data_IF_622487291259
#
_entry.id   IF_622487291259
#
_cell.length_a   1.000
_cell.length_b   1.000
_cell.length_c   1.000
_cell.angle_alpha   90.00
_cell.angle_beta   90.00
_cell.angle_gamma   90.00
#
_symmetry.space_group_name_H-M   'P 1'
#
loop_
_entity.id
_entity.type
_entity.pdbx_description
1 polymer ?
#
# COMPACT_ATOMS: atom_id res chain seq x y z
N UNK A 1 -17.29 -19.23 6.47
CA UNK A 1 -16.50 -18.96 5.58
C UNK A 1 -17.45 -17.81 4.65
N UNK A 2 -17.23 -16.85 4.54
CA UNK A 2 -18.02 -15.96 3.27
C UNK A 2 -17.36 -15.91 2.74
N UNK A 3 -17.16 -16.57 1.42
CA UNK A 3 -17.06 -16.39 -0.02
C UNK A 3 -17.43 -15.06 -0.69
N UNK A 4 -16.65 -13.86 -0.80
CA UNK A 4 -17.01 -12.87 -1.26
C UNK A 4 -17.66 -13.02 -2.42
N UNK A 5 -18.35 -12.84 -2.70
CA UNK A 5 -19.17 -13.21 -3.94
C UNK A 5 -18.75 -11.99 -4.95
N UNK A 6 -17.97 -12.77 -6.36
CA UNK A 6 -17.27 -11.99 -7.28
C UNK A 6 -18.33 -11.49 -7.65
N UNK A 7 -18.67 -10.18 -8.05
CA UNK A 7 -19.92 -9.43 -8.98
C UNK A 7 -19.84 -10.64 -10.20
N UNK A 8 -21.27 -10.47 -10.55
CA UNK A 8 -21.48 -11.38 -12.25
C UNK A 8 -20.61 -10.14 -13.23
N UNK A 9 -19.71 -10.86 -13.76
CA UNK A 9 -18.46 -10.17 -14.76
C UNK A 9 -19.49 -10.07 -16.32
N UNK A 10 -19.43 -8.70 -16.83
CA UNK A 10 -19.69 -8.78 -18.02
C UNK A 10 -18.55 -9.12 -18.85
N UNK A 11 -19.19 -9.87 -19.68
CA UNK A 11 -18.37 -10.62 -20.87
C UNK A 11 -18.12 -10.23 -21.78
N UNK A 12 -16.84 -9.31 -22.21
CA UNK A 12 -16.69 -8.58 -22.99
C UNK A 12 -15.80 -9.29 -24.28
N UNK A 13 -16.35 -8.93 -25.51
CA UNK A 13 -15.35 -9.78 -26.53
C UNK A 13 -14.07 -9.51 -26.45
N UNK A 14 -13.62 -10.16 -27.50
CA UNK A 14 -12.04 -10.16 -27.32
C UNK A 14 -11.34 -8.73 -28.24
N UNK A 15 -12.01 -8.42 -29.25
CA UNK A 15 -11.85 -6.73 -29.91
C UNK A 15 -11.94 -5.71 -28.94
N UNK A 16 -13.16 -5.64 -28.20
CA UNK A 16 -13.22 -4.41 -27.08
C UNK A 16 -12.19 -5.00 -25.94
N UNK A 17 -11.92 -5.82 -26.02
CA UNK A 17 -10.99 -6.24 -25.03
C UNK A 17 -9.49 -6.02 -25.19
N UNK A 18 -9.15 -6.04 -26.65
CA UNK A 18 -7.93 -5.47 -27.10
C UNK A 18 -7.78 -4.26 -27.47
N UNK A 19 -9.07 -3.35 -27.62
CA UNK A 19 -8.48 -2.06 -27.69
C UNK A 19 -8.55 -1.72 -26.41
N UNK A 20 -9.41 -1.48 -25.08
CA UNK A 20 -9.32 -1.17 -23.71
C UNK A 20 -7.91 -1.34 -22.80
N UNK A 21 -7.66 -2.85 -23.16
CA UNK A 21 -7.02 -3.41 -22.43
C UNK A 21 -5.97 -3.77 -22.61
N UNK A 22 -5.60 -4.95 -23.78
CA UNK A 22 -4.80 -6.20 -23.96
C UNK A 22 -3.52 -5.58 -25.18
N UNK A 23 -3.68 -4.32 -26.06
CA UNK A 23 -3.31 -3.76 -26.74
C UNK A 23 -1.73 -3.64 -27.08
N UNK A 24 -0.72 -3.84 -27.93
CA UNK A 24 0.28 -3.57 -28.00
C UNK A 24 0.77 -2.15 -27.11
N UNK A 25 0.20 -1.18 -27.65
CA UNK A 25 0.38 0.33 -27.74
C UNK A 25 0.50 0.50 -26.24
N UNK A 26 -0.96 0.34 -25.98
CA UNK A 26 -0.78 0.49 -24.38
C UNK A 26 -0.63 -0.11 -23.72
N UNK A 27 0.02 -1.46 -23.60
CA UNK A 27 0.71 -2.32 -22.90
C UNK A 27 2.31 -2.30 -22.52
N UNK A 28 2.79 -1.44 -23.68
CA UNK A 28 4.09 -0.82 -24.02
C UNK A 28 3.99 -0.07 -22.62
N UNK A 29 3.05 1.38 -22.68
CA UNK A 29 3.49 2.65 -22.34
C UNK A 29 3.08 1.85 -20.37
N UNK A 30 1.60 1.25 -20.25
CA UNK A 30 1.86 0.53 -19.13
C UNK A 30 2.76 -0.18 -18.18
N UNK A 31 3.48 -0.75 -18.90
CA UNK A 31 5.13 -1.63 -18.38
C UNK A 31 5.72 -0.91 -18.40
N UNK A 32 6.48 0.13 -18.82
CA UNK A 32 7.50 1.08 -18.86
C UNK A 32 6.93 1.86 -17.99
N UNK A 33 5.62 2.18 -17.07
CA UNK A 33 5.81 2.90 -16.27
C UNK A 33 5.58 1.97 -15.00
N UNK A 34 5.48 0.90 -14.82
CA UNK A 34 5.50 0.33 -13.91
C UNK A 34 6.51 -1.06 -13.61
N UNK A 35 7.38 -0.67 -14.56
CA UNK A 35 8.63 -1.09 -15.22
C UNK A 35 9.60 -0.88 -15.61
N UNK A 36 10.34 -0.05 -15.22
CA UNK A 36 11.29 0.84 -15.87
C UNK A 36 12.52 0.49 -16.63
N UNK A 37 12.93 -0.39 -15.85
CA UNK A 37 14.20 -1.65 -16.95
C UNK A 37 13.77 -1.89 -17.99
N UNK A 38 12.20 -2.24 -18.18
CA UNK A 38 11.59 -2.49 -20.04
C UNK A 38 11.85 -1.26 -20.54
N UNK A 39 11.50 -0.52 -20.15
CA UNK A 39 12.32 1.00 -21.22
C UNK A 39 12.96 1.21 -21.39
N UNK A 40 14.28 1.28 -20.07
CA UNK A 40 15.61 1.10 -20.41
C UNK A 40 16.89 0.19 -20.91
N UNK A 41 15.90 -1.35 -21.18
CA UNK A 41 16.22 -2.03 -22.42
C UNK A 41 15.47 -1.90 -23.47
N UNK A 42 14.76 -0.97 -24.33
CA UNK A 42 14.11 -1.04 -25.10
C UNK A 42 13.05 -2.06 -25.37
N UNK A 43 12.66 -3.32 -24.33
CA UNK A 43 11.91 -4.37 -24.55
C UNK A 43 10.58 -3.80 -25.16
N UNK A 44 9.84 -4.48 -25.74
CA UNK A 44 8.07 -4.65 -26.29
C UNK A 44 7.83 -5.41 -26.13
N UNK A 45 6.06 -5.78 -25.99
CA UNK A 45 5.36 -6.64 -26.97
C UNK A 45 5.11 -6.04 -28.43
N UNK A 46 4.91 -6.73 -29.22
CA UNK A 46 4.84 -6.74 -30.58
C UNK A 46 3.71 -7.41 -30.98
N UNK A 47 2.70 -8.42 -30.29
CA UNK A 47 1.73 -8.73 -30.91
C UNK A 47 0.88 -9.89 -29.87
N UNK A 48 -0.37 -9.21 -29.53
CA UNK A 48 -0.85 -10.00 -28.54
C UNK A 48 -2.24 -10.90 -29.07
N UNK A 49 -2.55 -12.27 -28.83
CA UNK A 49 -3.61 -12.58 -29.58
C UNK A 49 -4.71 -13.78 -27.85
N UNK A 50 -5.21 -14.23 -27.76
CA UNK A 50 -6.06 -14.91 -26.84
C UNK A 50 -5.24 -16.18 -26.72
N UNK A 51 -4.64 -15.98 -25.58
CA UNK A 51 -3.93 -17.18 -25.23
C UNK A 51 -1.90 -17.04 -25.90
N UNK A 52 -1.72 -15.82 -26.53
CA UNK A 52 -0.61 -15.65 -27.31
C UNK A 52 0.09 -14.26 -26.85
N UNK A 53 1.09 -14.02 -26.86
CA UNK A 53 2.11 -13.14 -26.63
C UNK A 53 3.39 -13.43 -27.60
N UNK A 54 3.46 -12.07 -28.44
CA UNK A 54 5.17 -12.58 -28.94
C UNK A 54 5.56 -10.81 -28.55
N UNK A 55 6.99 -10.48 -28.46
CA UNK A 55 7.53 -9.72 -27.91
C UNK A 55 9.40 -9.70 -28.37
N UNK A 56 9.91 -8.31 -28.44
CA UNK A 56 11.48 -7.90 -28.80
C UNK A 56 11.44 -7.53 -27.31
N UNK A 57 13.31 -8.54 -26.81
CA UNK A 57 14.09 -7.72 -26.61
C UNK A 57 15.34 -7.41 -27.98
N UNK A 58 15.62 -5.96 -27.27
CA UNK A 58 16.31 -5.39 -28.47
C UNK A 58 18.10 -5.55 -28.68
N UNK A 59 19.14 -6.46 -29.00
CA UNK A 59 20.52 -6.43 -28.86
C UNK A 59 20.74 -4.71 -28.77
N UNK A 60 21.26 -4.32 -27.74
CA UNK A 60 21.75 -2.66 -27.74
C UNK A 60 22.74 -2.90 -26.31
N UNK A 61 23.38 -1.47 -25.88
CA UNK A 61 24.35 -1.54 -25.00
C UNK A 61 23.26 -1.73 -23.42
N UNK A 62 22.22 -1.52 -23.71
CA UNK A 62 21.59 -1.87 -22.24
C UNK A 62 21.59 -3.27 -21.91
N UNK A 63 21.30 -4.10 -23.16
CA UNK A 63 20.90 -5.42 -22.89
C UNK A 63 21.93 -6.46 -23.28
N UNK A 64 23.32 -5.89 -23.33
CA UNK A 64 23.91 -6.90 -23.78
C UNK A 64 25.28 -6.77 -22.60
N UNK A 65 26.07 -7.94 -22.72
CA UNK A 65 27.32 -8.36 -22.13
C UNK A 65 28.30 -8.28 -22.31
N UNK A 66 29.94 -8.01 -21.77
CA UNK A 66 31.06 -8.12 -22.50
C UNK A 66 31.43 -8.71 -23.74
N UNK A 67 30.42 -9.68 -23.90
CA UNK A 67 30.60 -10.37 -25.35
C UNK A 67 29.83 -9.69 -26.46
N UNK A 68 29.05 -8.80 -26.06
CA UNK A 68 27.91 -8.21 -27.20
C UNK A 68 26.53 -9.14 -27.30
N UNK A 69 26.33 -10.02 -26.50
CA UNK A 69 25.67 -10.62 -26.37
C UNK A 69 24.61 -10.68 -24.97
N UNK A 70 22.87 -10.82 -25.44
CA UNK A 70 22.09 -11.03 -24.32
C UNK A 70 22.25 -11.28 -22.95
N UNK A 71 22.08 -10.56 -21.90
CA UNK A 71 22.50 -11.12 -20.54
C UNK A 71 21.60 -11.84 -20.10
N UNK A 72 21.79 -13.11 -19.32
CA UNK A 72 21.01 -14.30 -19.29
C UNK A 72 19.43 -13.63 -18.57
N UNK A 73 19.91 -12.48 -17.34
CA UNK A 73 18.53 -12.22 -16.49
C UNK A 73 17.48 -11.24 -17.01
N UNK A 74 18.42 -10.60 -18.57
CA UNK A 74 16.61 -9.57 -19.08
C UNK A 74 16.26 -10.09 -20.74
N UNK A 75 17.43 -12.22 -20.20
CA UNK A 75 16.04 -13.17 -21.17
C UNK A 75 14.98 -13.63 -20.26
N UNK A 76 15.32 -13.94 -18.96
CA UNK A 76 14.80 -14.36 -17.54
C UNK A 76 13.12 -13.39 -17.50
N UNK A 77 13.69 -12.01 -17.42
CA UNK A 77 12.89 -10.77 -17.35
C UNK A 77 11.68 -10.76 -19.05
N UNK A 78 12.56 -10.87 -19.92
CA UNK A 78 11.46 -11.14 -21.28
C UNK A 78 10.72 -12.82 -21.07
N UNK A 79 10.89 -13.31 -20.42
CA UNK A 79 9.97 -14.47 -20.46
C UNK A 79 8.82 -14.31 -19.63
N UNK A 80 9.54 -13.35 -18.45
CA UNK A 80 8.28 -13.25 -17.77
C UNK A 80 7.19 -12.77 -18.20
N UNK A 81 7.72 -11.72 -18.57
CA UNK A 81 6.34 -10.51 -19.38
C UNK A 81 6.02 -11.12 -20.72
N UNK A 82 6.44 -11.94 -21.25
CA UNK A 82 5.97 -12.82 -22.58
C UNK A 82 4.58 -13.36 -21.87
N UNK A 83 5.05 -14.63 -21.27
CA UNK A 83 4.04 -15.57 -19.96
C UNK A 83 2.89 -14.77 -20.10
N UNK A 84 3.51 -13.73 -18.70
CA UNK A 84 2.27 -13.50 -18.48
C UNK A 84 1.40 -12.55 -19.41
N UNK A 85 1.87 -12.17 -20.13
CA UNK A 85 0.77 -11.07 -20.94
C UNK A 85 -0.13 -12.34 -21.88
N UNK A 86 0.94 -13.15 -22.37
CA UNK A 86 -0.05 -14.77 -23.09
C UNK A 86 -1.25 -15.11 -22.04
N UNK A 87 -0.96 -15.19 -20.44
CA UNK A 87 -1.88 -15.71 -19.50
C UNK A 87 -2.73 -14.78 -19.19
N UNK A 88 -2.92 -13.27 -19.03
CA UNK A 88 -3.17 -12.37 -19.42
C UNK A 88 -4.78 -12.20 -19.90
N UNK A 89 -4.23 -12.27 -21.49
CA UNK A 89 -5.09 -12.11 -22.56
C UNK A 89 -6.31 -13.45 -22.59
N UNK A 90 -6.17 -14.73 -21.85
CA UNK A 90 -7.38 -15.36 -21.36
C UNK A 90 -8.15 -14.32 -20.69
N UNK A 91 -7.90 -13.45 -19.62
CA UNK A 91 -8.76 -13.24 -18.51
C UNK A 91 -9.24 -12.10 -19.72
N UNK A 92 -10.33 -11.75 -20.45
CA UNK A 92 -10.88 -10.85 -21.15
C UNK A 92 -11.80 -9.94 -19.81
N UNK A 93 -11.60 -8.59 -19.89
CA UNK A 93 -12.19 -7.95 -19.27
C UNK A 93 -12.14 -8.00 -17.66
N UNK A 94 -10.70 -8.25 -17.42
CA UNK A 94 -10.18 -8.31 -16.06
C UNK A 94 -8.51 -7.82 -16.03
N UNK A 95 -8.44 -6.30 -15.76
CA UNK A 95 -7.70 -5.77 -15.31
C UNK A 95 -6.28 -6.06 -14.48
N UNK A 96 -5.67 -6.17 -15.05
CA UNK A 96 -3.91 -6.61 -13.76
C UNK A 96 -3.48 -5.27 -12.82
N UNK A 97 -3.71 -5.77 -11.46
CA UNK A 97 -3.74 -5.04 -10.64
C UNK A 97 -2.07 -4.80 -10.62
N UNK A 98 -1.55 -2.99 -10.50
CA UNK A 98 -0.10 -2.61 -10.63
C UNK A 98 0.03 -2.33 -11.63
N UNK A 99 -0.35 -2.85 -12.90
CA UNK A 99 -0.17 -2.54 -14.16
C UNK A 99 -1.42 -1.67 -15.27
N UNK A 100 -2.49 -1.73 -14.61
CA UNK A 100 -3.99 -1.19 -15.07
C UNK A 100 -5.00 -0.92 -13.96
N UNK A 101 -5.08 0.70 -14.38
CA UNK A 101 -5.89 1.14 -13.58
C UNK A 101 -7.37 0.39 -13.26
N UNK A 102 -7.57 -0.08 -11.77
CA UNK A 102 -8.82 -0.84 -11.56
C UNK A 102 -8.64 -1.02 -10.34
N UNK A 103 -10.42 -1.33 -9.48
CA UNK A 103 -10.29 -1.63 -8.45
C UNK A 103 -10.38 -3.39 -7.67
N UNK A 104 -9.72 -3.41 -6.75
CA UNK A 104 -9.77 -4.86 -6.42
C UNK A 104 -10.89 -5.57 -6.79
N UNK A 105 -11.94 -5.22 -6.41
CA UNK A 105 -13.28 -6.06 -7.39
C UNK A 105 -13.27 -6.48 -8.36
N UNK A 106 -12.81 -6.12 -9.40
CA UNK A 106 -12.82 -6.01 -10.89
C UNK A 106 -11.25 -6.94 -11.57
N UNK A 107 -10.46 -6.76 -10.64
CA UNK A 107 -9.09 -7.08 -11.26
C UNK A 107 -8.35 -8.20 -10.73
N UNK A 108 -7.48 -8.59 -11.72
CA UNK A 108 -6.45 -9.89 -11.15
C UNK A 108 -5.34 -9.48 -10.01
N UNK A 109 -4.79 -10.43 -9.35
CA UNK A 109 -3.38 -10.44 -9.20
C UNK A 109 -2.87 -11.45 -9.79
N UNK A 110 -1.56 -11.01 -10.51
CA UNK A 110 -0.48 -11.87 -11.07
C UNK A 110 0.39 -11.93 -10.35
N UNK A 111 1.55 -12.87 -10.38
CA UNK A 111 2.93 -13.03 -10.05
C UNK A 111 3.75 -14.71 -10.56
N UNK A 112 4.31 -14.33 -11.00
CA UNK A 112 5.47 -15.29 -11.35
C UNK A 112 6.28 -16.17 -10.05
N UNK A 113 5.46 -17.61 -9.92
CA UNK A 113 5.70 -18.58 -8.99
C UNK A 113 7.36 -18.91 -9.04
N UNK A 114 7.92 -19.16 -10.02
CA UNK A 114 9.16 -19.77 -9.85
C UNK A 114 9.43 -19.81 -11.94
N UNK A 115 10.55 -19.66 -12.26
CA UNK A 115 10.99 -20.02 -13.55
C UNK A 115 12.28 -21.12 -13.62
N UNK A 116 12.63 -21.39 -14.68
CA UNK A 116 13.51 -22.34 -15.41
C UNK A 116 13.74 -21.56 -17.11
N UNK A 117 15.21 -21.43 -16.99
CA UNK A 117 15.36 -20.87 -18.51
C UNK A 117 16.80 -21.31 -18.43
N UNK A 118 16.42 -22.39 -19.57
CA UNK A 118 18.00 -23.18 -20.91
C UNK A 118 18.04 -22.61 -21.82
N UNK A 119 19.42 -22.22 -21.87
CA UNK A 119 20.03 -21.18 -22.85
C UNK A 119 20.16 -22.13 -23.91
N UNK A 120 20.08 -22.51 -24.75
CA UNK A 120 20.98 -23.00 -26.17
C UNK A 120 21.85 -22.58 -26.77
N UNK A 121 21.85 -20.90 -26.98
CA UNK A 121 23.28 -20.56 -27.73
C UNK A 121 23.25 -19.18 -27.42
N UNK A 122 24.48 -18.53 -27.69
CA UNK A 122 24.37 -17.11 -27.30
C UNK A 122 23.49 -16.35 -28.45
N UNK A 123 22.92 -15.44 -28.10
CA UNK A 123 21.91 -14.31 -28.77
C UNK A 123 22.28 -13.09 -29.17
N UNK A 124 22.82 -13.27 -30.63
CA UNK A 124 23.44 -12.17 -31.03
C UNK A 124 23.09 -11.00 -32.05
N UNK A 125 21.79 -10.69 -31.86
CA UNK A 125 20.68 -10.05 -32.33
C UNK A 125 19.48 -9.87 -31.93
N UNK A 126 18.68 -9.00 -32.32
CA UNK A 126 17.50 -8.95 -31.65
C UNK A 126 16.54 -10.05 -31.70
N UNK A 127 16.26 -9.98 -30.07
CA UNK A 127 15.57 -11.59 -30.00
C UNK A 127 14.29 -11.30 -29.51
N UNK A 128 13.57 -12.15 -30.15
CA UNK A 128 11.68 -12.56 -30.23
C UNK A 128 11.35 -13.64 -28.99
N UNK A 129 10.80 -13.25 -27.99
CA UNK A 129 10.55 -14.20 -27.02
C UNK A 129 8.74 -14.42 -28.15
N UNK A 130 8.18 -15.52 -27.51
CA UNK A 130 6.84 -16.11 -28.13
C UNK A 130 6.20 -17.66 -27.07
N UNK A 131 5.04 -16.58 -26.26
CA UNK A 131 4.25 -17.66 -25.36
C UNK A 131 3.16 -18.10 -26.15
N UNK A 132 2.91 -19.49 -26.87
CA UNK A 132 1.11 -19.77 -26.88
C UNK A 132 0.74 -20.53 -25.34
N UNK A 133 -0.29 -20.72 -25.07
CA UNK A 133 -1.34 -21.54 -23.85
C UNK A 133 -1.63 -22.24 -24.87
N UNK A 134 -1.38 -23.77 -24.59
CA UNK A 134 -1.79 -24.39 -25.11
C UNK A 134 -3.72 -24.75 -24.88
N UNK A 135 -4.62 -25.00 -25.60
CA UNK A 135 -5.77 -24.73 -26.03
C UNK A 135 -6.60 -25.45 -24.97
N UNK A 136 -5.97 -26.45 -24.47
CA UNK A 136 -7.06 -27.66 -23.35
C UNK A 136 -6.51 -27.12 -22.09
N UNK A 137 -5.52 -26.13 -21.93
CA UNK A 137 -4.88 -25.58 -20.96
C UNK A 137 -5.32 -24.24 -20.65
N UNK A 138 -5.73 -23.61 -21.63
CA UNK A 138 -6.60 -21.81 -21.83
C UNK A 138 -8.07 -22.43 -21.71
N UNK A 139 -8.63 -23.18 -21.95
CA UNK A 139 -10.21 -23.61 -21.42
C UNK A 139 -10.07 -24.13 -19.96
N UNK A 140 -9.18 -24.75 -18.82
CA UNK A 140 -9.16 -24.60 -17.94
C UNK A 140 -8.69 -23.41 -16.82
N UNK A 141 -7.87 -22.45 -17.45
CA UNK A 141 -7.41 -21.35 -16.79
C UNK A 141 -8.82 -20.38 -17.34
N UNK A 142 -9.61 -19.85 -17.83
CA UNK A 142 -10.35 -19.56 -17.83
C UNK A 142 -11.63 -20.37 -16.85
N UNK A 143 -12.01 -21.05 -16.97
CA UNK A 143 -13.04 -21.96 -16.51
C UNK A 143 -12.26 -21.32 -14.66
N UNK A 144 -11.71 -22.06 -14.35
CA UNK A 144 -11.20 -21.96 -13.02
C UNK A 144 -11.08 -20.23 -12.85
N UNK A 145 -10.61 -19.39 -13.11
CA UNK A 145 -10.24 -18.39 -13.18
C UNK A 145 -11.85 -17.31 -12.84
N UNK A 146 -12.68 -17.56 -13.26
CA UNK A 146 -14.38 -17.54 -13.62
C UNK A 146 -15.24 -17.93 -12.44
N UNK A 147 -14.03 -19.38 -11.96
CA UNK A 147 -15.37 -20.19 -10.92
C UNK A 147 -14.50 -19.20 -9.68
N UNK A 148 -13.92 -18.19 -9.69
CA UNK A 148 -13.19 -17.78 -8.05
C UNK A 148 -11.79 -18.52 -7.70
N UNK A 149 -11.51 -18.90 -8.53
CA UNK A 149 -10.07 -20.11 -7.81
C UNK A 149 -9.14 -19.70 -8.44
N UNK A 150 -8.03 -19.85 -7.74
CA UNK A 150 -6.58 -19.66 -7.69
C UNK A 150 -6.25 -20.30 -8.93
N UNK A 151 -5.59 -19.68 -10.29
CA UNK A 151 -4.72 -20.40 -11.07
C UNK A 151 -3.47 -20.61 -11.18
N UNK A 152 -2.74 -21.97 -11.10
CA UNK A 152 -1.75 -21.66 -11.59
C UNK A 152 -0.99 -22.54 -12.25
N UNK A 153 0.00 -22.12 -13.36
CA UNK A 153 0.11 -23.10 -14.49
C UNK A 153 1.54 -23.03 -14.80
N UNK A 154 1.60 -23.68 -15.04
CA UNK A 154 3.25 -23.25 -16.27
C UNK A 154 3.31 -23.15 -17.85
N UNK A 155 4.17 -22.43 -18.21
CA UNK A 155 3.74 -21.77 -19.81
C UNK A 155 5.38 -21.83 -20.32
N UNK A 156 5.41 -22.59 -21.38
CA UNK A 156 6.22 -22.25 -22.47
C UNK A 156 6.72 -21.18 -22.96
N UNK A 157 7.89 -20.53 -22.73
CA UNK A 157 8.14 -19.52 -23.37
C UNK A 157 10.16 -19.38 -24.64
N UNK A 158 9.46 -19.73 -25.53
CA UNK A 158 10.70 -19.91 -26.76
C UNK A 158 10.81 -18.47 -27.36
N UNK A 159 13.03 -18.64 -27.69
CA UNK A 159 13.12 -17.64 -28.11
C UNK A 159 13.86 -17.83 -29.29
N UNK A 160 13.80 -16.68 -29.65
CA UNK A 160 14.35 -16.99 -31.15
C UNK A 160 15.53 -15.49 -31.60
N UNK A 161 16.72 -15.73 -32.14
CA UNK A 161 17.35 -14.64 -33.14
C UNK A 161 18.01 -14.92 -34.11
N UNK A 162 17.45 -14.52 -35.78
CA UNK A 162 17.77 -14.76 -36.98
C UNK A 162 17.34 -15.69 -37.29
N UNK A 163 16.26 -16.26 -36.72
CA UNK A 163 15.88 -17.63 -36.90
C UNK A 163 15.96 -18.49 -36.57
N UNK A 164 16.98 -18.62 -35.07
CA UNK A 164 17.08 -19.65 -34.42
C UNK A 164 17.50 -19.84 -32.89
N UNK A 165 16.67 -20.74 -32.74
CA UNK A 165 16.43 -21.12 -31.14
C UNK A 165 17.87 -20.65 -30.26
N UNK A 166 17.90 -19.86 -29.64
CA UNK A 166 18.39 -19.31 -28.70
C UNK A 166 18.33 -19.74 -27.11
N UNK A 167 16.68 -19.95 -26.68
CA UNK A 167 16.82 -19.80 -25.24
C UNK A 167 15.11 -20.96 -25.24
N UNK A 168 14.66 -21.37 -24.39
CA UNK A 168 13.64 -21.87 -24.03
C UNK A 168 13.42 -21.60 -22.62
N UNK A 169 11.94 -21.38 -22.24
CA UNK A 169 11.64 -21.02 -20.57
C UNK A 169 10.79 -22.03 -20.35
N UNK A 170 10.40 -21.96 -18.95
CA UNK A 170 9.39 -22.61 -18.55
C UNK A 170 8.46 -21.52 -17.30
N UNK A 171 7.83 -20.98 -17.46
CA UNK A 171 7.26 -20.06 -16.24
C UNK A 171 5.74 -20.53 -15.21
N UNK A 172 6.00 -20.35 -13.97
CA UNK A 172 4.66 -20.87 -13.18
C UNK A 172 4.41 -19.58 -12.63
N UNK A 173 3.11 -19.07 -13.18
CA UNK A 173 2.54 -18.64 -12.52
C UNK A 173 1.27 -18.61 -11.63
N UNK A 174 0.98 -17.93 -10.75
CA UNK A 174 0.14 -17.76 -10.43
C UNK A 174 -1.05 -16.54 -10.57
N UNK A 175 -1.88 -16.84 -10.81
CA UNK A 175 -3.50 -15.54 -10.71
C UNK A 175 -4.59 -15.70 -10.36
N UNK A 176 -5.19 -14.87 -9.45
CA UNK A 176 -6.53 -15.05 -8.69
C UNK A 176 -7.55 -13.73 -8.84
N UNK A 177 -8.37 -13.46 -8.20
CA UNK A 177 -9.06 -12.28 -8.18
C UNK A 177 -8.76 -11.54 -7.30
N UNK A 178 -8.17 -10.14 -7.53
CA UNK A 178 -7.24 -9.41 -6.54
C UNK A 178 -8.30 -9.02 -5.11
N UNK A 179 -9.50 -9.28 -4.86
CA UNK A 179 -10.34 -9.06 -4.20
C UNK A 179 -10.33 -10.37 -3.40
N UNK A 180 -10.30 -11.47 -3.04
CA UNK A 180 -9.55 -12.73 -2.75
C UNK A 180 -8.52 -12.54 -1.95
N UNK A 181 -7.51 -11.92 -1.93
CA UNK A 181 -6.70 -11.46 -1.39
C UNK A 181 -6.62 -10.72 -0.52
N UNK A 182 -7.65 -10.05 0.07
CA UNK A 182 -8.33 -8.66 0.34
C UNK A 182 -9.12 -9.47 1.81
N UNK A 183 -10.02 -10.31 1.57
CA UNK A 183 -10.77 -10.96 2.20
C UNK A 183 -10.72 -12.11 2.91
N UNK A 184 -9.40 -12.10 3.26
CA UNK A 184 -9.07 -13.39 3.84
C UNK A 184 -8.34 -13.00 5.55
N UNK A 185 -8.73 -14.15 6.15
CA UNK A 185 -7.93 -14.30 7.82
C UNK A 185 -6.36 -13.52 7.48
N UNK A 186 -6.07 -12.16 8.24
CA UNK A 186 -5.18 -11.42 8.00
C UNK A 186 -3.84 -12.38 8.26
N UNK A 187 -4.05 -13.31 9.63
CA UNK A 187 -3.09 -14.43 9.82
C UNK A 187 -2.17 -15.24 8.43
N UNK A 188 -2.68 -15.04 7.79
CA UNK A 188 -2.64 -16.18 6.49
C UNK A 188 -2.25 -15.92 5.15
N UNK A 189 -2.78 -14.27 4.96
CA UNK A 189 -2.19 -13.33 3.69
C UNK A 189 -0.84 -12.74 3.63
N UNK A 190 0.29 -13.66 3.36
CA UNK A 190 1.99 -12.92 3.10
C UNK A 190 1.55 -11.69 2.19
N UNK A 191 0.71 -11.74 1.44
CA UNK A 191 0.53 -10.61 1.01
C UNK A 191 0.27 -9.42 1.58
N UNK A 192 -1.12 -9.38 2.19
CA UNK A 192 -1.64 -8.24 3.07
C UNK A 192 -0.66 -7.81 4.08
N UNK A 193 0.23 -8.85 4.78
CA UNK A 193 1.10 -8.71 5.61
C UNK A 193 2.15 -7.74 5.03
N UNK A 194 2.86 -7.98 3.65
CA UNK A 194 3.44 -7.16 2.85
C UNK A 194 3.29 -6.15 2.75
N UNK A 195 1.94 -5.81 2.56
CA UNK A 195 1.42 -4.45 1.97
C UNK A 195 1.59 -4.04 3.14
N UNK A 196 1.09 -4.49 4.49
CA UNK A 196 0.59 -3.34 5.81
C UNK A 196 2.16 -2.80 6.00
N UNK A 197 3.53 -3.75 6.14
CA UNK A 197 4.57 -3.58 6.30
C UNK A 197 5.23 -2.46 5.03
N UNK A 198 4.85 -2.42 4.15
CA UNK A 198 5.22 -1.58 3.10
C UNK A 198 4.62 -0.01 3.73
N UNK A 199 3.54 -0.19 3.25
CA UNK A 199 2.89 1.41 3.52
C UNK A 199 3.30 1.78 5.01
N UNK A 200 3.58 0.96 6.21
CA UNK A 200 4.38 2.01 7.33
C UNK A 200 5.52 1.94 7.47
N UNK A 201 6.68 1.55 5.85
CA UNK A 201 7.86 1.97 6.05
C UNK A 201 7.96 3.14 5.22
N UNK A 202 6.62 2.97 4.37
CA UNK A 202 6.91 3.90 3.42
C UNK A 202 6.56 5.78 4.38
N UNK A 203 5.51 5.22 4.72
CA UNK A 203 5.33 6.51 5.90
C UNK A 203 5.98 7.12 6.92
N UNK A 204 6.96 6.05 7.59
CA UNK A 204 8.03 6.25 7.86
C UNK A 204 9.34 7.06 7.22
N UNK A 205 9.39 6.34 5.91
CA UNK A 205 10.30 7.58 4.89
C UNK A 205 9.75 8.82 4.91
N UNK A 206 8.80 8.89 4.33
CA UNK A 206 8.17 10.31 4.24
C UNK A 206 8.36 11.13 5.47
N UNK A 207 8.10 10.81 7.06
CA UNK A 207 9.00 11.37 8.24
C UNK A 207 10.21 11.30 8.51
N UNK A 208 11.00 10.88 7.94
CA UNK A 208 12.31 10.57 7.52
C UNK A 208 13.16 11.68 6.77
N UNK A 209 12.56 11.82 6.00
CA UNK A 209 12.88 13.03 4.42
C UNK A 209 11.97 14.12 4.58
N UNK A 210 11.66 14.58 5.60
CA UNK A 210 10.74 15.23 6.25
C UNK A 210 11.74 16.30 7.39
N UNK A 211 12.54 15.38 7.90
CA UNK A 211 13.57 15.68 9.08
C UNK A 211 14.79 15.51 8.12
N UNK A 212 15.22 16.64 8.22
CA UNK A 212 16.73 16.44 7.12
C UNK A 212 17.24 17.56 6.94
N UNK A 213 18.21 18.11 6.28
CA UNK A 213 19.02 19.42 5.62
C UNK A 213 17.87 19.46 4.59
N UNK A 214 17.52 20.99 4.29
CA UNK A 214 16.43 21.43 3.91
C UNK A 214 16.84 21.35 1.86
N UNK A 215 17.91 21.54 1.95
CA UNK A 215 18.45 20.51 0.29
C UNK A 215 17.61 19.53 -0.17
N UNK A 216 17.17 18.35 0.65
CA UNK A 216 16.97 17.38 -0.34
C UNK A 216 15.18 17.36 0.34
N UNK A 217 14.61 17.83 1.52
CA UNK A 217 13.20 17.80 1.77
C UNK A 217 12.17 18.20 1.08
N UNK A 218 11.39 16.96 0.57
CA UNK A 218 9.67 17.47 0.24
C UNK A 218 8.95 18.21 1.19
N UNK A 219 9.19 17.99 2.34
CA UNK A 219 8.15 19.13 3.40
C UNK A 219 9.27 20.34 3.68
N UNK A 220 8.56 21.97 3.50
CA UNK A 220 9.09 22.97 3.83
C UNK A 220 8.74 23.43 4.59
N UNK A 221 7.82 23.04 5.59
CA UNK A 221 7.18 23.53 7.01
C UNK A 221 8.17 23.39 8.42
N UNK A 222 7.48 23.96 9.21
CA UNK A 222 8.13 23.96 10.38
C UNK A 222 9.10 22.41 11.04
N UNK A 223 10.29 22.25 11.23
CA UNK A 223 10.65 21.05 11.82
C UNK A 223 10.37 20.93 12.87
N UNK A 224 9.89 19.14 12.70
CA UNK A 224 8.91 18.49 13.69
C UNK A 224 9.77 17.37 13.42
N UNK A 225 10.46 16.98 14.96
CA UNK A 225 11.24 16.24 15.23
C UNK A 225 10.55 14.62 14.95
N UNK A 226 11.78 14.02 13.90
CA UNK A 226 10.78 12.92 13.85
C UNK A 226 11.99 11.78 13.55
N UNK A 227 13.19 11.78 15.12
CA UNK A 227 14.15 10.60 15.07
C UNK A 227 13.50 9.05 14.73
N UNK A 228 14.88 8.50 14.63
CA UNK A 228 14.53 7.29 14.16
C UNK A 228 13.33 6.50 12.95
N UNK A 229 12.62 7.69 12.08
CA UNK A 229 12.22 7.48 10.86
C UNK A 229 12.59 6.79 10.27
N UNK A 230 13.94 7.06 9.76
CA UNK A 230 14.75 6.35 9.25
C UNK A 230 15.19 5.11 9.16
N UNK A 231 15.44 5.20 10.44
CA UNK A 231 15.68 3.86 10.74
C UNK A 231 14.56 2.54 10.38
N UNK A 232 13.11 3.00 10.91
CA UNK A 232 12.11 2.69 10.47
C UNK A 232 11.87 2.15 9.18
N UNK A 233 12.15 2.96 8.34
CA UNK A 233 11.51 3.02 7.28
C UNK A 233 12.46 2.31 6.48
N UNK A 234 13.98 2.16 6.70
CA UNK A 234 15.06 1.06 6.14
C UNK A 234 15.18 1.59 4.49
N UNK A 235 15.75 1.33 3.99
CA UNK A 235 16.25 1.09 2.15
C UNK A 235 14.35 1.10 2.00
N UNK A 236 14.18 0.09 1.84
CA UNK A 236 12.40 -0.05 0.99
C UNK A 236 11.86 0.99 1.63
N UNK A 237 11.51 1.19 2.89
CA UNK A 237 10.53 2.52 3.25
C UNK A 237 10.94 4.28 2.10
N UNK A 238 12.30 4.19 2.16
CA UNK A 238 12.87 5.33 1.93
C UNK A 238 12.74 5.49 0.33
N UNK A 239 12.76 4.53 -0.02
CA UNK A 239 12.46 4.29 -1.83
C UNK A 239 11.04 4.30 -1.92
N UNK A 240 10.49 4.06 -1.33
CA UNK A 240 8.85 3.92 -1.43
C UNK A 240 8.51 5.81 -1.25
N UNK A 241 8.78 6.11 -0.03
CA UNK A 241 8.58 7.40 0.40
C UNK A 241 9.00 8.52 -0.94
N UNK A 242 9.92 8.37 -1.72
CA UNK A 242 10.31 9.18 -2.84
C UNK A 242 9.92 9.09 -3.79
N UNK A 243 9.36 7.59 -4.50
CA UNK A 243 8.25 7.35 -5.41
C UNK A 243 7.06 7.90 -5.03
N UNK A 244 6.14 7.53 -3.99
CA UNK A 244 5.14 8.00 -3.57
C UNK A 244 4.89 9.91 -3.61
N UNK A 245 5.95 10.83 -3.22
CA UNK A 245 6.29 11.99 -2.55
C UNK A 245 6.25 12.50 -4.73
N UNK A 246 7.54 12.33 -5.38
CA UNK A 246 6.89 12.57 -6.53
C UNK A 246 5.50 12.67 -7.16
N UNK A 247 4.81 11.24 -7.16
CA UNK A 247 3.81 11.29 -7.53
C UNK A 247 2.59 12.06 -7.08
N UNK A 248 2.88 12.36 -5.83
CA UNK A 248 1.89 12.73 -4.73
C UNK A 248 2.70 13.81 -3.68
N UNK A 249 2.72 14.73 -4.14
CA UNK A 249 3.57 16.29 -3.50
C UNK A 249 3.42 16.48 -2.37
N UNK A 250 1.86 16.48 -1.89
CA UNK A 250 0.78 16.77 -1.16
C UNK A 250 1.13 15.42 -0.25
N UNK A 251 1.78 14.77 0.07
CA UNK A 251 1.89 13.41 0.89
C UNK A 251 2.63 13.96 2.02
N UNK A 252 3.95 14.50 1.60
CA UNK A 252 4.97 15.19 2.93
C UNK A 252 3.64 16.00 3.84
N UNK A 253 3.42 17.25 3.24
CA UNK A 253 2.52 17.77 4.17
C UNK A 253 1.40 17.24 5.07
N UNK A 254 0.57 16.34 4.51
CA UNK A 254 -0.10 15.51 4.62
C UNK A 254 0.57 14.78 6.45
N UNK A 255 1.36 14.22 5.98
CA UNK A 255 1.86 13.12 6.91
C UNK A 255 2.48 14.31 8.14
N UNK A 256 3.31 15.13 7.80
CA UNK A 256 3.93 16.16 8.87
C UNK A 256 2.68 16.69 9.69
N UNK A 257 1.71 16.98 9.15
CA UNK A 257 -0.05 18.24 9.66
C UNK A 257 -0.25 16.97 10.77
N UNK A 258 -0.48 15.34 10.73
CA UNK A 258 -0.64 14.81 11.15
C UNK A 258 0.19 14.59 12.54
N UNK A 259 1.33 14.15 12.24
CA UNK A 259 2.32 14.24 13.01
C UNK A 259 2.92 15.09 14.43
N UNK A 260 2.49 16.68 13.70
CA UNK A 260 2.28 17.87 14.18
C UNK A 260 0.87 17.71 15.15
N UNK A 261 -0.02 17.56 14.81
CA UNK A 261 -1.18 17.65 15.29
C UNK A 261 -1.18 16.51 16.53
N UNK A 262 -0.79 15.40 16.76
CA UNK A 262 -0.81 14.39 17.85
C UNK A 262 0.12 14.80 18.60
N UNK A 263 1.13 15.08 18.04
CA UNK A 263 2.38 15.91 18.89
C UNK A 263 1.75 16.95 20.07
N UNK A 264 1.25 17.89 19.41
CA UNK A 264 0.32 18.76 19.98
C UNK A 264 -0.84 18.64 20.67
N UNK A 265 -1.30 17.82 20.65
CA UNK A 265 -2.40 16.98 21.30
C UNK A 265 -2.18 16.34 22.83
N UNK A 266 -0.55 15.72 22.62
CA UNK A 266 0.12 15.14 23.52
C UNK A 266 0.83 16.05 24.45
N UNK A 267 0.95 16.77 24.09
CA UNK A 267 1.77 18.05 25.02
C UNK A 267 0.66 19.23 25.88
N UNK A 268 -1.02 19.33 25.18
CA UNK A 268 -2.14 19.44 25.34
C UNK A 268 -2.70 18.48 27.18
N UNK A 269 -2.40 17.50 26.91
CA UNK A 269 -3.06 16.76 27.48
C UNK A 269 -2.50 16.94 29.63
N UNK A 270 -3.50 17.69 30.30
CA UNK A 270 -2.81 17.63 31.58
C UNK A 270 -2.60 16.26 32.28
N UNK A 271 -1.11 16.32 32.88
CA UNK A 271 -1.28 15.55 33.79
C UNK A 271 -1.14 13.74 32.71
N UNK A 272 -0.85 13.41 31.60
CA UNK A 272 -1.06 12.84 30.39
C UNK A 272 0.36 11.59 30.96
N UNK A 273 -0.42 10.47 31.26
CA UNK A 273 0.28 8.89 31.82
C UNK A 273 0.56 7.99 31.21
N UNK A 274 -0.52 7.60 30.12
CA UNK A 274 -0.53 7.02 29.22
C UNK A 274 -0.90 7.15 27.56
N UNK A 275 -0.09 6.51 26.75
CA UNK A 275 -0.43 6.22 25.28
C UNK A 275 -1.02 5.26 24.83
N UNK A 276 -2.20 5.12 24.10
CA UNK A 276 -2.40 4.21 23.43
C UNK A 276 -2.01 4.51 21.93
N UNK A 277 -1.33 3.48 21.38
CA UNK A 277 -1.44 3.60 19.42
C UNK A 277 -2.05 2.02 18.90
N UNK A 278 -3.25 2.93 18.45
CA UNK A 278 -4.05 1.81 18.05
C UNK A 278 -3.42 1.62 16.27
N UNK A 279 -2.89 1.25 15.68
CA UNK A 279 -2.66 0.97 14.62
C UNK A 279 -1.26 1.13 14.53
N UNK A 280 -0.02 0.46 15.45
CA UNK A 280 1.26 1.34 16.15
C UNK A 280 1.94 1.62 15.20
N UNK A 281 2.03 0.39 13.92
CA UNK A 281 2.75 0.33 13.12
C UNK A 281 4.45 0.47 13.21
N UNK A 282 4.93 1.35 12.67
CA UNK A 282 6.56 2.18 12.68
C UNK A 282 6.10 3.43 12.98
N UNK A 283 5.36 4.04 13.38
CA UNK A 283 5.58 5.27 14.56
C UNK A 283 6.53 5.36 15.50
N UNK A 284 7.45 5.95 16.05
CA UNK A 284 8.62 6.16 16.24
C UNK A 284 8.50 7.15 17.60
N UNK A 285 7.33 7.56 17.64
CA UNK A 285 7.45 8.51 19.11
C UNK A 285 7.87 8.38 20.22
N UNK A 286 7.85 7.13 20.99
CA UNK A 286 8.13 7.02 21.96
C UNK A 286 9.98 7.02 22.58
N UNK A 287 10.30 6.95 20.99
CA UNK A 287 12.02 7.09 21.38
C UNK A 287 12.31 8.80 20.68
N UNK A 288 11.36 9.49 20.34
CA UNK A 288 11.92 10.73 19.81
C UNK A 288 11.93 11.79 21.19
N UNK A 289 13.02 12.72 20.91
CA UNK A 289 13.42 13.21 22.14
C UNK A 289 12.63 14.25 23.12
N UNK A 290 11.40 14.54 22.11
CA UNK A 290 9.97 15.57 22.96
C UNK A 290 9.28 14.80 23.82
N UNK A 291 9.27 13.37 23.62
CA UNK A 291 8.16 12.28 24.70
C UNK A 291 9.21 11.57 25.09
N UNK A 292 10.66 11.01 25.18
CA UNK A 292 11.48 10.06 25.56
C UNK A 292 11.65 10.67 26.97
N UNK A 293 11.74 9.52 28.11
CA UNK A 293 12.17 10.15 29.44
C UNK A 293 10.80 11.35 30.39
N UNK A 294 9.47 11.12 29.79
CA UNK A 294 9.01 11.71 30.40
C UNK A 294 7.90 10.78 31.76
N UNK A 295 8.64 9.76 31.66
CA UNK A 295 7.23 8.78 32.23
C UNK A 295 6.08 8.13 31.65
N UNK A 296 5.96 8.25 30.32
CA UNK A 296 4.75 7.78 29.73
C UNK A 296 5.03 6.40 29.60
N UNK A 297 3.55 5.78 29.32
CA UNK A 297 3.31 4.22 29.11
C UNK A 297 2.76 3.86 27.83
N UNK A 298 3.38 3.35 27.06
CA UNK A 298 3.17 3.42 26.00
C UNK A 298 2.47 1.92 25.68
N UNK A 299 1.21 1.98 25.18
CA UNK A 299 0.49 0.42 24.49
C UNK A 299 0.06 0.45 23.13
N UNK A 300 1.15 -0.40 22.70
CA UNK A 300 1.62 -0.87 21.25
C UNK A 300 0.59 -1.82 20.45
N UNK A 301 -1.06 -0.94 19.85
CA UNK A 301 -1.76 -2.00 19.34
C UNK A 301 -1.67 -2.19 18.44
N UNK A 302 -1.46 -3.10 17.71
CA UNK A 302 -1.29 -3.65 16.07
C UNK A 302 -1.48 -5.23 15.91
N UNK A 303 -1.73 -5.64 14.85
CA UNK A 303 -1.52 -7.32 14.50
C UNK A 303 -0.03 -7.62 14.80
N UNK A 304 0.38 -9.33 15.21
CA UNK A 304 0.89 -9.89 15.53
C UNK A 304 1.91 -9.73 15.12
N UNK A 305 1.55 -9.53 13.39
CA UNK A 305 2.81 -9.15 12.45
C UNK A 305 3.72 -8.04 12.23
N UNK A 306 2.70 -7.06 12.17
CA UNK A 306 3.36 -5.25 12.59
C UNK A 306 3.87 -5.50 13.88
N UNK A 307 3.40 -5.82 15.14
CA UNK A 307 4.11 -5.90 16.19
C UNK A 307 5.53 -6.85 16.14
N UNK A 308 5.58 -7.87 15.96
CA UNK A 308 7.06 -8.34 15.33
C UNK A 308 8.06 -7.73 14.53
N UNK A 309 7.79 -6.69 13.48
CA UNK A 309 8.29 -6.03 12.55
C UNK A 309 8.93 -4.80 13.72
N UNK A 310 7.66 -4.13 14.32
CA UNK A 310 8.14 -3.12 15.11
C UNK A 310 9.03 -3.50 16.23
N UNK A 311 9.34 -4.99 17.05
CA UNK A 311 9.45 -5.25 17.86
C UNK A 311 11.36 -4.84 17.30
N UNK A 312 11.37 -5.94 15.66
CA UNK A 312 13.05 -5.76 15.20
C UNK A 312 13.49 -4.31 14.71
N UNK A 313 12.83 -3.31 14.50
CA UNK A 313 13.59 -2.18 14.10
C UNK A 313 13.42 -1.15 15.52
N UNK A 314 12.84 -1.69 16.63
CA UNK A 314 13.05 -1.18 17.89
C UNK A 314 14.04 -1.13 18.61
N UNK A 315 14.44 -2.57 18.00
CA UNK A 315 16.09 -2.79 18.96
C UNK A 315 17.35 -2.04 18.32
N UNK A 316 16.64 -1.82 17.07
CA UNK A 316 18.30 -0.84 16.35
C UNK A 316 18.59 0.13 16.87
N UNK A 317 17.43 0.77 17.64
CA UNK A 317 17.36 2.15 18.22
C UNK A 317 17.95 1.92 20.00
N UNK A 318 19.23 3.04 19.77
CA UNK A 318 20.08 2.71 21.06
C UNK A 318 19.09 3.28 22.66
N UNK A 319 19.10 2.57 23.27
CA UNK A 319 18.35 2.50 24.86
C UNK A 319 17.03 2.26 24.52
N UNK A 320 16.79 1.59 23.55
CA UNK A 320 14.99 1.41 23.29
C UNK A 320 14.44 0.19 24.39
N UNK A 321 14.91 -0.21 25.08
CA UNK A 321 14.95 -0.79 26.60
C UNK A 321 14.44 0.36 27.98
N UNK A 322 14.87 1.67 27.52
CA UNK A 322 14.30 2.45 28.49
C UNK A 322 13.09 3.46 27.71
N UNK A 323 12.26 2.68 27.65
CA UNK A 323 10.79 3.09 26.48
C UNK A 323 10.02 2.01 27.69
N UNK A 324 9.25 2.99 28.30
CA UNK A 324 7.82 1.36 28.95
C UNK A 324 6.73 1.55 27.69
N UNK A 325 7.10 0.43 27.31
CA UNK A 325 6.05 -0.11 26.12
C UNK A 325 5.70 -1.24 26.44
N UNK A 326 4.51 -1.27 25.97
CA UNK A 326 3.36 -3.03 26.10
C UNK A 326 3.19 -3.43 24.58
N UNK A 327 3.26 -4.26 23.58
CA UNK A 327 3.05 -4.59 22.56
C UNK A 327 1.33 -5.49 22.98
N UNK A 328 0.70 -5.15 22.56
CA UNK A 328 -0.77 -5.35 22.52
C UNK A 328 -1.36 -6.25 21.28
N UNK A 329 -1.28 -7.26 20.93
CA UNK A 329 -1.95 -8.25 19.78
C UNK A 329 -3.46 -7.92 19.70
N UNK A 330 -3.70 -7.28 18.50
CA UNK A 330 -5.21 -7.06 18.30
C UNK A 330 -5.54 -6.95 17.06
N UNK A 331 -6.64 -7.78 16.04
CA UNK A 331 -6.97 -7.40 15.01
C UNK A 331 -8.31 -6.79 15.32
N UNK A 332 -8.23 -5.43 14.61
CA UNK A 332 -9.31 -4.33 14.66
C UNK A 332 -10.92 -4.70 13.80
N UNK A 333 -10.43 -5.97 13.52
CA UNK A 333 -12.02 -6.34 12.52
C UNK A 333 -12.91 -7.82 13.52
N UNK A 334 -12.28 -8.56 14.82
CA UNK A 334 -12.50 -9.57 15.53
C UNK A 334 -12.32 -9.34 16.48
N UNK A 335 -11.33 -8.88 17.15
CA UNK A 335 -11.15 -8.26 18.79
C UNK A 335 -11.57 -7.35 19.32
N UNK A 336 -11.63 -7.79 20.69
CA UNK A 336 -12.59 -6.28 21.51
C UNK A 336 -11.10 -5.61 22.08
N UNK A 337 -10.78 -4.91 21.38
CA UNK A 337 -9.78 -4.40 21.53
C UNK A 337 -9.81 -3.07 22.96
N UNK A 338 -10.76 -3.04 24.27
CA UNK A 338 -11.23 -2.74 24.75
C UNK A 338 -10.31 -3.84 26.17
N UNK A 339 -11.28 -5.16 26.14
CA UNK A 339 -10.73 -6.01 26.49
C UNK A 339 -9.55 -6.69 27.05
N UNK A 340 -8.70 -6.37 25.85
CA UNK A 340 -7.44 -6.65 25.77
C UNK A 340 -6.53 -5.79 26.17
N UNK A 341 -6.86 -4.40 25.91
CA UNK A 341 -5.92 -3.14 27.06
C UNK A 341 -6.28 -3.56 28.53
N UNK A 342 -7.53 -3.98 28.71
CA UNK A 342 -8.26 -3.84 30.16
C UNK A 342 -7.64 -5.26 31.12
N UNK A 343 -7.14 -5.95 30.54
CA UNK A 343 -6.23 -7.39 30.28
C UNK A 343 -4.58 -7.09 30.87
N UNK A 344 -4.23 -6.22 30.29
CA UNK A 344 -3.04 -5.42 30.29
C UNK A 344 -2.26 -5.35 31.77
N UNK A 345 -1.55 -5.90 32.60
CA UNK A 345 -1.08 -5.32 34.10
C UNK A 345 -0.80 -3.49 34.22
N UNK A 346 -0.34 -3.07 33.48
CA UNK A 346 0.29 -2.06 33.47
C UNK A 346 -0.74 -1.17 32.82
N UNK A 347 -2.24 -1.42 32.15
CA UNK A 347 -2.61 -0.58 31.96
C UNK A 347 -4.08 0.04 32.90
N UNK A 348 -4.19 1.35 33.39
CA UNK A 348 -5.01 1.97 34.29
C UNK A 348 -6.21 2.95 33.51
N UNK A 349 -7.49 2.17 33.29
CA UNK A 349 -8.38 3.53 32.56
C UNK A 349 -8.81 4.78 33.11
N UNK A 350 -8.15 4.92 34.54
CA UNK A 350 -8.15 6.02 35.41
C UNK A 350 -7.11 7.04 35.21
N UNK A 351 -6.20 6.11 34.68
CA UNK A 351 -5.25 7.65 34.25
C UNK A 351 -5.21 8.78 33.16
N UNK A 352 -4.90 9.77 33.10
CA UNK A 352 -5.13 10.42 32.01
C UNK A 352 -4.44 9.57 30.96
N UNK A 353 -5.15 9.60 29.77
CA UNK A 353 -4.66 8.32 28.56
C UNK A 353 -4.80 9.22 26.89
N UNK A 354 -3.85 9.37 26.32
CA UNK A 354 -4.47 9.80 25.18
C UNK A 354 -4.49 8.49 24.06
N UNK A 355 -5.55 8.08 23.25
CA UNK A 355 -5.63 7.47 22.55
C UNK A 355 -5.56 7.78 20.63
N UNK A 356 -4.38 7.37 20.36
CA UNK A 356 -4.07 7.93 19.04
C UNK A 356 -4.59 6.60 17.55
N UNK A 357 -5.40 6.82 16.96
CA UNK A 357 -6.36 5.78 16.00
C UNK A 357 -6.03 6.91 14.49
N UNK A 358 -4.35 6.54 14.01
CA UNK A 358 -4.01 7.50 12.95
C UNK A 358 -3.77 6.61 11.75
N UNK A 359 -3.92 7.06 11.05
CA UNK A 359 -4.09 6.29 9.29
C UNK A 359 -4.64 5.19 8.99
N UNK A 360 -5.81 4.62 10.01
CA UNK A 360 -6.38 3.92 9.99
C UNK A 360 -7.61 3.92 9.51
N UNK A 361 -9.01 4.91 10.07
CA UNK A 361 -10.26 5.11 10.04
C UNK A 361 -10.36 4.83 8.68
N UNK A 362 -10.03 5.22 7.67
CA UNK A 362 -10.24 5.42 5.99
C UNK A 362 -9.65 3.71 5.15
N UNK A 363 -9.40 3.10 6.11
CA UNK A 363 -9.36 1.69 5.66
C UNK A 363 -10.12 0.49 6.12
N UNK A 364 -11.07 1.09 7.45
CA UNK A 364 -12.15 0.19 7.72
C UNK A 364 -13.66 0.74 7.75
N UNK A 365 -14.16 -0.15 7.57
CA UNK A 365 -15.61 0.88 7.36
C UNK A 365 -16.83 1.20 8.50
N UNK A 366 -17.23 1.60 8.17
CA UNK A 366 -18.72 2.43 9.36
C UNK A 366 -18.15 1.33 10.58
N UNK A 367 -18.59 0.25 10.60
CA UNK A 367 -18.87 -0.80 11.82
C UNK A 367 -18.00 -0.37 12.60
N UNK A 368 -16.41 -0.90 12.06
CA UNK A 368 -15.32 -0.97 12.65
C UNK A 368 -14.93 -0.03 13.37
N UNK A 369 -15.27 1.22 12.37
CA UNK A 369 -14.75 2.57 13.08
C UNK A 369 -15.42 3.04 14.25
N UNK A 370 -17.22 2.96 14.66
CA UNK A 370 -18.20 3.15 15.40
C UNK A 370 -17.42 1.96 16.42
N UNK A 371 -17.52 1.06 16.05
CA UNK A 371 -16.41 -0.13 17.18
C UNK A 371 -15.27 0.09 18.20
N UNK A 372 -14.98 0.63 17.19
CA UNK A 372 -13.38 1.13 17.82
C UNK A 372 -13.48 2.04 18.50
N UNK A 373 -14.21 3.16 18.11
CA UNK A 373 -14.51 4.55 18.93
C UNK A 373 -15.32 4.18 20.51
N UNK A 374 -16.22 3.43 19.95
CA UNK A 374 -17.00 2.71 21.60
C UNK A 374 -16.15 2.18 22.05
N UNK A 375 -14.78 1.18 22.05
CA UNK A 375 -14.05 0.59 22.99
C UNK A 375 -13.71 1.49 23.76
N UNK A 376 -12.83 2.45 22.89
CA UNK A 376 -12.50 3.75 23.30
C UNK A 376 -12.96 4.40 24.56
N UNK A 377 -14.17 4.54 24.01
CA UNK A 377 -15.02 5.48 24.91
C UNK A 377 -15.59 4.60 26.27
N UNK A 378 -15.21 3.32 26.11
CA UNK A 378 -15.50 2.70 27.39
C UNK A 378 -14.42 2.09 28.49
N UNK A 379 -13.11 2.49 27.55
CA UNK A 379 -11.87 2.90 28.60
C UNK A 379 -11.29 4.02 29.36
N UNK A 380 -12.20 5.17 28.34
CA UNK A 380 -12.02 6.56 29.27
C UNK A 380 -12.69 6.93 30.81
N UNK A 381 -11.97 6.56 31.66
CA UNK A 381 -12.68 7.18 32.92
C UNK A 381 -12.20 8.18 33.26
N UNK A 382 -11.43 8.77 33.33
CA UNK A 382 -10.20 10.17 33.74
C UNK A 382 -10.95 11.04 32.90
N UNK A 383 -11.24 12.11 33.09
CA UNK A 383 -11.94 13.60 31.97
C UNK A 383 -10.74 13.85 31.66
N UNK A 384 -9.39 13.72 31.35
CA UNK A 384 -8.24 14.61 30.58
C UNK A 384 -8.01 13.25 29.93
N UNK A 385 -8.60 12.43 29.71
CA UNK A 385 -8.08 11.48 28.32
C UNK A 385 -8.69 11.90 26.70
N UNK A 386 -8.17 12.01 26.17
CA UNK A 386 -8.46 12.23 24.85
C UNK A 386 -8.20 11.03 24.06
N UNK A 387 -9.19 10.89 22.95
CA UNK A 387 -8.80 10.13 21.37
C UNK A 387 -8.51 11.31 20.35
N UNK A 388 -7.48 11.33 19.88
CA UNK A 388 -7.12 11.74 18.68
C UNK A 388 -7.28 10.54 17.09
N UNK A 389 -8.04 11.41 16.30
CA UNK A 389 -8.12 10.13 15.51
C UNK A 389 -8.08 10.89 13.84
N UNK A 390 -7.59 10.47 12.78
CA UNK A 390 -7.67 11.26 11.15
C UNK A 390 -8.89 10.37 10.86
N UNK A 391 -9.75 11.47 9.58
CA UNK A 391 -10.32 10.85 8.93
C UNK A 391 -10.21 11.42 7.16
N UNK A 392 -10.56 10.93 6.42
CA UNK A 392 -11.03 11.03 4.95
C UNK A 392 -12.23 12.04 4.73
N UNK A 393 -12.28 13.04 4.08
CA UNK A 393 -13.69 13.43 4.05
C UNK A 393 -14.22 12.49 2.90
N UNK A 394 -15.95 11.94 3.27
CA UNK A 394 -16.49 11.09 2.44
C UNK A 394 -16.75 11.33 0.66
N UNK A 395 -16.40 12.81 0.43
CA UNK A 395 -16.35 13.16 -0.95
C UNK A 395 -15.18 12.44 -1.95
N UNK A 396 -14.48 12.49 -0.90
CA UNK A 396 -12.87 11.64 -1.67
C UNK A 396 -13.22 10.12 -1.75
N UNK A 397 -14.67 9.54 -1.32
CA UNK A 397 -15.18 7.66 -1.83
C UNK A 397 -15.81 7.89 -2.66
N UNK A 398 -16.71 8.63 -3.01
CA UNK A 398 -17.95 8.88 -4.26
C UNK A 398 -17.96 9.91 -5.16
N UNK A 399 -16.37 10.31 -5.29
CA UNK A 399 -15.68 10.92 -6.10
C UNK A 399 -16.44 12.76 -6.04
N UNK A 400 -17.58 12.80 -5.49
CA UNK A 400 -18.29 14.43 -5.57
C UNK A 400 -17.03 15.20 -5.17
N UNK A 401 -16.27 15.12 -4.31
CA UNK A 401 -15.36 16.57 -4.98
C UNK A 401 -14.87 17.44 -6.08
N UNK A 402 -15.79 17.85 -6.13
CA UNK A 402 -15.41 18.55 -7.69
C UNK A 402 -14.65 19.65 -7.25
N UNK A 403 -13.49 19.60 -7.58
CA UNK A 403 -11.65 19.88 -7.28
C UNK A 403 -10.73 19.47 -8.53
N UNK A 404 -10.38 20.02 -9.44
CA UNK A 404 -9.37 19.28 -10.50
C UNK A 404 -8.58 18.13 -9.54
N UNK A 405 -7.86 19.04 -8.73
CA UNK A 405 -6.36 18.53 -7.88
C UNK A 405 -6.81 17.66 -6.84
N UNK A 406 -7.77 17.14 -6.44
CA UNK A 406 -8.54 16.81 -5.65
C UNK A 406 -8.53 15.12 -6.69
N UNK A 407 -9.53 15.58 -7.72
CA UNK A 407 -9.69 14.08 -8.87
C UNK A 407 -7.89 13.88 -9.01
N UNK A 408 -7.18 14.48 -9.15
CA UNK A 408 -6.31 14.12 -9.96
C UNK A 408 -5.21 13.64 -8.56
N UNK A 409 -5.44 14.13 -7.39
CA UNK A 409 -4.62 13.23 -6.50
C UNK A 409 -5.06 11.79 -5.89
N UNK A 410 -6.47 11.64 -5.97
CA UNK A 410 -7.24 10.68 -5.39
C UNK A 410 -7.06 9.47 -6.80
N UNK A 411 -6.89 9.79 -7.83
CA UNK A 411 -6.50 9.06 -9.36
C UNK A 411 -5.07 8.55 -9.05
N UNK A 412 -4.03 9.20 -8.47
CA UNK A 412 -2.92 9.02 -8.75
C UNK A 412 -2.40 8.39 -7.23
N UNK A 413 -3.09 8.33 -6.40
CA UNK A 413 -3.34 7.09 -5.05
C UNK A 413 -4.31 5.86 -5.66
N UNK A 414 -4.96 5.70 -6.26
CA UNK A 414 -5.65 4.81 -6.87
C UNK A 414 -4.57 4.41 -7.90
N UNK A 415 -3.68 4.86 -8.66
CA UNK A 415 -3.17 4.26 -9.58
C UNK A 415 -1.51 3.76 -8.64
N UNK A 416 -1.24 3.98 -7.55
CA UNK A 416 -0.38 3.66 -6.72
C UNK A 416 -0.76 2.64 -5.89
N UNK A 417 -1.90 1.78 -5.47
CA UNK A 417 -2.58 1.02 -4.83
C UNK A 417 -3.26 1.76 -3.24
N UNK A 418 -2.96 2.53 -3.52
CA UNK A 418 -3.41 3.38 -1.95
C UNK A 418 -4.98 4.08 -1.64
N UNK A 419 -5.79 3.56 -2.12
CA UNK A 419 -6.91 4.21 -2.82
C UNK A 419 -7.62 3.77 -1.00
N UNK A 420 -8.20 4.75 -0.39
CA UNK A 420 -9.32 5.21 0.35
C UNK A 420 -10.08 4.13 0.22
N UNK A 421 -10.95 3.20 1.22
CA UNK A 421 -12.06 2.98 1.48
C UNK A 421 -13.46 3.71 2.17
N UNK A 422 -13.01 4.34 2.68
CA UNK A 422 -13.82 4.63 3.88
C UNK A 422 -13.75 5.97 3.94
N UNK A 423 -14.89 6.92 4.30
CA UNK A 423 -14.87 8.19 4.68
C UNK A 423 -15.80 8.58 5.26
N UNK A 424 -15.97 10.36 5.90
CA UNK A 424 -16.92 10.40 7.09
C UNK A 424 -17.29 11.92 7.02
N UNK A 425 -18.36 12.05 6.41
CA UNK A 425 -18.85 13.83 6.09
C UNK A 425 -19.00 14.74 6.92
N UNK A 426 -19.15 13.83 8.47
CA UNK A 426 -20.01 14.65 9.51
C UNK A 426 -18.98 14.11 10.59
N UNK A 427 -17.58 13.94 10.98
CA UNK A 427 -16.62 13.24 12.24
C UNK A 427 -17.45 13.88 13.27
N UNK A 428 -17.84 14.85 13.51
CA UNK A 428 -18.43 15.06 15.05
C UNK A 428 -20.05 14.40 15.36
N UNK A 429 -20.98 14.03 14.23
CA UNK A 429 -22.32 13.30 14.33
C UNK A 429 -21.65 11.93 14.78
N UNK A 430 -20.46 11.02 13.89
CA UNK A 430 -20.01 10.19 14.49
C UNK A 430 -19.17 9.91 15.80
N UNK A 431 -18.85 10.25 16.37
CA UNK A 431 -17.87 10.89 17.79
C UNK A 431 -19.32 10.87 18.13
N UNK A 432 -20.10 11.91 18.25
CA UNK A 432 -21.51 12.05 18.86
C UNK A 432 -22.24 10.77 19.21
N UNK A 433 -22.35 9.79 18.18
CA UNK A 433 -23.07 8.62 18.33
C UNK A 433 -22.66 7.51 19.48
N UNK A 434 -20.95 7.61 19.32
CA UNK A 434 -20.39 6.73 20.00
C UNK A 434 -20.41 7.53 21.46
N UNK A 435 -21.00 8.21 21.98
CA UNK A 435 -20.50 9.00 22.95
C UNK A 435 -19.80 9.97 23.83
N UNK A 436 -18.66 10.09 22.42
CA UNK A 436 -17.48 11.35 22.63
C UNK A 436 -17.87 12.83 22.36
N UNK A 437 -17.07 13.26 22.86
CA UNK A 437 -17.61 14.95 22.97
C UNK A 437 -16.00 15.87 21.85
N UNK A 438 -16.34 16.14 21.02
CA UNK A 438 -15.89 16.78 19.82
C UNK A 438 -14.95 18.24 20.32
N UNK A 439 -13.48 17.83 20.88
CA UNK A 439 -12.84 19.48 21.34
C UNK A 439 -12.94 20.15 20.32
N UNK A 440 -11.51 19.40 19.41
CA UNK A 440 -11.32 20.12 18.09
C UNK A 440 -11.59 19.38 16.77
N UNK A 441 -11.44 20.21 15.78
CA UNK A 441 -11.09 19.77 14.56
C UNK A 441 -10.25 20.26 13.75
N UNK A 442 -9.46 20.29 12.84
CA UNK A 442 -8.84 20.79 11.92
C UNK A 442 -8.42 20.14 10.51
N UNK A 443 -8.42 20.75 9.54
CA UNK A 443 -7.58 20.20 8.23
C UNK A 443 -6.34 20.50 7.91
N UNK A 444 -5.65 19.44 7.46
CA UNK A 444 -4.28 19.35 7.11
C UNK A 444 -3.99 20.85 6.83
N UNK A 445 -4.96 21.64 5.33
CA UNK A 445 -4.65 22.67 4.76
C UNK A 445 -4.92 23.66 5.68
N UNK A 446 -5.81 24.00 6.96
CA UNK A 446 -5.27 25.06 7.77
C UNK A 446 -4.11 24.63 8.97
N UNK A 447 -3.57 23.84 8.79
CA UNK A 447 -2.25 23.79 9.68
C UNK A 447 -1.02 24.79 9.27
N UNK A 448 -0.97 24.70 8.01
CA UNK A 448 0.40 25.19 7.11
C UNK A 448 -0.04 26.31 6.24
N UNK A 449 0.67 27.27 6.88
CA UNK A 449 0.54 28.88 5.90
C UNK A 449 1.21 28.76 4.71
N UNK A 450 2.15 27.86 4.55
CA UNK A 450 3.39 27.76 3.31
C UNK A 450 2.63 26.96 2.32
N UNK A 451 1.48 26.53 2.25
CA UNK A 451 1.07 25.72 0.98
C UNK A 451 0.06 26.14 0.15
N UNK A 452 0.50 26.14 -0.94
CA UNK A 452 -0.52 26.61 -2.53
C UNK A 452 -1.93 26.84 -2.04
N UNK A 453 -3.03 27.18 -2.99
CA UNK A 453 -4.38 27.20 -2.78
C UNK A 453 -4.72 25.56 -3.07
N UNK A 454 -3.90 24.92 -4.61
CA UNK A 454 -4.20 23.70 -5.35
C UNK A 454 -3.79 22.58 -4.46
N UNK A 455 -2.85 22.96 -3.52
CA UNK A 455 -2.26 21.58 -2.11
C UNK A 455 -3.50 21.48 -1.55
N UNK A 456 -3.76 23.31 -0.98
CA UNK A 456 -4.85 23.36 -0.16
C UNK A 456 -5.98 22.48 0.27
N UNK A 457 -6.12 22.47 -1.24
CA UNK A 457 -7.48 21.52 -1.06
C UNK A 457 -7.88 20.38 -1.06
N UNK A 458 -6.28 19.70 -1.87
CA UNK A 458 -6.24 18.57 -1.52
C UNK A 458 -5.71 18.11 -0.47
N UNK A 459 -5.24 19.19 1.08
CA UNK A 459 -5.27 18.91 2.00
C UNK A 459 -6.41 18.98 3.00
N UNK A 460 -7.44 20.10 2.53
CA UNK A 460 -8.65 19.79 2.92
C UNK A 460 -9.54 18.46 2.87
N UNK A 461 -9.09 17.34 2.47
CA UNK A 461 -9.97 16.11 2.74
C UNK A 461 -9.52 15.55 3.91
N UNK A 462 -8.11 16.09 4.62
CA UNK A 462 -7.51 14.93 5.66
C UNK A 462 -8.09 15.87 6.97
N UNK A 463 -8.91 15.12 7.92
CA UNK A 463 -9.75 15.78 9.02
C UNK A 463 -9.06 15.38 10.17
N UNK A 464 -8.22 16.16 11.02
CA UNK A 464 -7.68 15.31 11.99
C UNK A 464 -8.69 16.13 13.57
N UNK A 465 -9.57 15.25 14.23
CA UNK A 465 -10.07 15.59 15.45
C UNK A 465 -9.34 14.76 16.84
N UNK A 466 -9.60 15.86 18.07
CA UNK A 466 -9.81 15.52 19.33
C UNK A 466 -10.50 15.35 19.82
N UNK A 467 -11.47 14.22 20.15
CA UNK A 467 -12.67 14.11 21.65
C UNK A 467 -12.06 13.85 22.80
N UNK A 468 -13.31 14.15 23.85
CA UNK A 468 -13.49 12.72 25.15
C UNK A 468 -14.36 12.47 25.30
N UNK A 469 -14.63 11.78 26.35
CA UNK A 469 -15.60 10.92 26.78
C UNK A 469 -17.08 11.94 27.34
#
# INVERSE_FOLDING_TARGET
MNTTRIPERKIVSWEEDYRSRSNPELMNRLLYKAVPVLEATQWKITRVEPGYCETVLPLNHATTNQHGTHQAALISLSADYTGGMALTSLLRGVPLAGIHQCRAEESASLWLASMNVKYVKPSTGHMTGRCRVPDDLAKKIVDRYASGKRVLVSLPIEFETNGQKVAEAELKYFAQPTIQLMSGPAETSTLLNAKAKASARMIAGVRARSHGDRSGSFYKGPRIDCAHAATAAGPHGMLLAEKMNVALPQLADMVMARTMSIDQTTRAIPGLQQIVMLGAGLDMRPFRNGFRGHGFRYFEVDLPEMLGERERVCREIDGWEEVDRTPVAANFLTDDVAAKLSACENFDPNLATLFIFEGCSMYFDQLVNTSMVESVRSLMKHPESRLWVDFVNQSAIDGTADEPNVSAFLKRMSDLGETFTYGVSKPDQLLKHCGMKMKSATTTGEMFSHVDAAAKSVLGLYWFTVSSA
#
